data_IF_191829988561
#
_entry.id   IF_191829988561
#
_cell.length_a   1.000
_cell.length_b   1.000
_cell.length_c   1.000
_cell.angle_alpha   90.00
_cell.angle_beta   90.00
_cell.angle_gamma   90.00
#
_symmetry.space_group_name_H-M   'P 1'
#
loop_
_entity.id
_entity.type
_entity.pdbx_description
1 polymer ?
#
# COMPACT_ATOMS: atom_id res chain seq x y z
N UNK A 1 -8.47 24.98 -8.75
CA UNK A 1 -8.80 24.56 -7.68
C UNK A 1 -8.07 22.93 -7.70
N UNK A 2 -7.39 22.67 -6.73
CA UNK A 2 -6.25 21.65 -6.98
C UNK A 2 -7.16 20.44 -6.21
N UNK A 3 -7.20 19.17 -7.50
CA UNK A 3 -8.18 18.24 -7.02
C UNK A 3 -6.88 17.42 -5.99
N UNK A 4 -7.02 16.91 -4.81
CA UNK A 4 -6.80 16.28 -3.78
C UNK A 4 -6.77 14.85 -4.57
N UNK A 5 -5.43 14.26 -4.16
CA UNK A 5 -5.28 13.00 -4.55
C UNK A 5 -6.01 12.01 -4.52
N UNK A 6 -6.44 11.97 -3.24
CA UNK A 6 -7.33 10.78 -2.47
C UNK A 6 -8.42 11.26 -3.00
N UNK A 7 -8.95 12.13 -3.52
CA UNK A 7 -10.22 12.37 -4.18
C UNK A 7 -10.78 11.97 -5.73
N UNK A 8 -9.37 12.08 -6.10
CA UNK A 8 -9.26 11.41 -7.58
C UNK A 8 -9.06 9.42 -7.28
N UNK A 9 -8.19 9.91 -6.49
CA UNK A 9 -8.17 8.27 -6.06
C UNK A 9 -9.12 7.50 -5.96
N UNK A 10 -9.92 7.78 -5.25
CA UNK A 10 -11.45 7.56 -4.68
C UNK A 10 -12.61 7.69 -6.18
N UNK A 11 -12.15 8.46 -7.11
CA UNK A 11 -13.04 8.81 -8.32
C UNK A 11 -12.69 7.54 -9.57
N UNK A 12 -11.65 6.91 -9.09
CA UNK A 12 -11.07 5.52 -10.19
C UNK A 12 -12.00 4.69 -9.36
N UNK A 13 -11.57 4.21 -8.32
CA UNK A 13 -11.97 3.31 -7.53
C UNK A 13 -13.66 3.26 -7.39
N UNK A 14 -14.39 4.00 -7.61
CA UNK A 14 -15.82 4.47 -7.96
C UNK A 14 -16.19 4.23 -9.44
N UNK A 15 -15.32 4.02 -10.23
CA UNK A 15 -15.64 3.49 -11.99
C UNK A 15 -15.97 4.86 -12.49
N UNK A 16 -15.96 6.45 -12.23
CA UNK A 16 -16.16 7.65 -12.28
C UNK A 16 -14.67 8.67 -13.09
N UNK A 17 -13.69 7.50 -13.13
CA UNK A 17 -12.14 8.09 -13.83
C UNK A 17 -11.35 6.85 -13.91
N UNK A 18 -10.50 7.07 -15.53
CA UNK A 18 -9.84 6.02 -15.80
C UNK A 18 -8.82 6.06 -14.66
N UNK A 19 -7.83 4.98 -14.46
CA UNK A 19 -6.79 4.91 -13.57
C UNK A 19 -5.61 5.43 -14.48
N UNK A 20 -5.36 5.37 -15.82
CA UNK A 20 -4.14 5.37 -16.22
C UNK A 20 -4.00 6.86 -16.28
N UNK A 21 -4.98 7.15 -17.06
CA UNK A 21 -5.73 9.13 -16.85
C UNK A 21 -5.02 9.39 -15.70
N UNK A 22 -5.64 9.53 -14.46
CA UNK A 22 -5.77 10.23 -13.18
C UNK A 22 -4.31 9.66 -12.45
N UNK A 23 -3.44 8.66 -12.85
CA UNK A 23 -2.30 8.79 -12.49
C UNK A 23 -1.20 9.44 -13.18
N UNK A 24 -1.06 9.54 -14.39
CA UNK A 24 -0.52 10.12 -15.30
C UNK A 24 -0.98 11.72 -15.45
N UNK A 25 -2.10 12.48 -15.17
CA UNK A 25 -2.17 13.90 -14.87
C UNK A 25 -1.59 14.18 -13.28
N UNK A 26 -2.44 13.56 -12.13
CA UNK A 26 -1.95 13.76 -10.44
C UNK A 26 -0.52 13.01 -9.78
N UNK A 27 -1.65 11.59 -9.33
CA UNK A 27 -1.14 10.33 -8.82
C UNK A 27 1.10 10.49 -9.04
N UNK A 28 1.40 10.45 -10.23
CA UNK A 28 3.39 9.78 -10.36
C UNK A 28 3.63 10.89 -10.80
N UNK A 29 3.11 12.44 -10.84
CA UNK A 29 3.68 13.82 -10.88
C UNK A 29 3.96 14.65 -9.09
N UNK A 30 2.87 14.10 -8.29
CA UNK A 30 3.00 14.49 -6.81
C UNK A 30 2.92 13.86 -6.17
N UNK A 31 4.04 12.39 -6.29
CA UNK A 31 3.56 11.14 -5.49
C UNK A 31 3.34 11.00 -3.80
N UNK A 32 3.56 12.18 -3.15
CA UNK A 32 3.88 12.12 -1.49
C UNK A 32 2.86 12.95 -1.04
N UNK A 33 2.22 13.95 -1.97
CA UNK A 33 1.51 14.81 -1.58
C UNK A 33 -0.01 14.92 -1.01
N UNK A 34 -0.25 14.70 -0.40
CA UNK A 34 -1.90 15.12 0.04
C UNK A 34 -1.84 12.94 0.21
N UNK A 35 -1.18 12.36 0.90
CA UNK A 35 -1.80 11.07 0.93
C UNK A 35 -2.14 10.93 2.49
N UNK A 36 -3.17 10.67 2.65
CA UNK A 36 -4.05 10.40 3.72
C UNK A 36 -3.50 8.73 4.31
N UNK A 37 -3.37 8.74 5.45
CA UNK A 37 -3.27 6.99 5.74
C UNK A 37 -4.24 6.62 5.87
N UNK A 38 -5.71 6.98 6.25
CA UNK A 38 -6.62 6.33 6.09
C UNK A 38 -6.88 5.82 4.42
N UNK A 39 -7.01 6.88 3.89
CA UNK A 39 -6.85 6.39 2.19
C UNK A 39 -6.05 6.07 1.22
N UNK A 40 -4.85 6.02 2.07
CA UNK A 40 -3.56 5.74 1.08
C UNK A 40 -3.63 3.92 0.28
N UNK A 41 -4.64 3.30 0.45
CA UNK A 41 -4.80 1.96 -0.16
C UNK A 41 -5.60 2.67 -1.52
N UNK A 42 -6.16 3.42 -1.38
CA UNK A 42 -6.76 3.51 -2.90
C UNK A 42 -5.91 4.87 -3.74
N UNK A 43 -5.09 5.00 -3.51
CA UNK A 43 -3.89 5.67 -4.23
C UNK A 43 -3.01 5.06 -4.74
N UNK A 44 -2.81 4.10 -3.76
CA UNK A 44 -1.79 2.34 -4.29
C UNK A 44 -2.77 2.17 -5.36
N UNK A 45 -3.88 1.55 -4.99
CA UNK A 45 -5.02 0.58 -5.79
C UNK A 45 -5.12 1.59 -7.16
N UNK A 46 -5.84 2.82 -7.20
CA UNK A 46 -5.55 3.88 -8.57
C UNK A 46 -4.58 3.47 -9.46
N UNK A 47 -3.22 3.71 -8.91
CA UNK A 47 -1.44 3.85 -9.36
C UNK A 47 -1.78 2.24 -9.72
N UNK A 48 -1.98 0.89 -8.90
CA UNK A 48 -1.73 -0.30 -9.58
C UNK A 48 -2.39 -0.93 -10.72
N UNK A 49 -3.94 -0.19 -10.54
CA UNK A 49 -4.94 -0.01 -11.43
C UNK A 49 -4.22 0.52 -12.93
N UNK A 50 -3.81 1.34 -12.64
CA UNK A 50 -3.16 2.44 -13.91
C UNK A 50 -1.99 1.45 -14.59
N UNK A 51 -1.15 0.00 -14.70
CA UNK A 51 0.25 -0.35 -14.12
C UNK A 51 0.97 0.07 -13.97
N UNK A 52 1.11 1.38 -12.47
CA UNK A 52 2.15 2.01 -11.43
C UNK A 52 2.19 0.67 -11.33
N UNK A 53 3.38 0.06 -10.90
CA UNK A 53 3.32 -0.84 -9.77
C UNK A 53 4.39 0.12 -8.86
N UNK A 54 5.13 -0.02 -9.75
CA UNK A 54 6.93 0.50 -9.62
C UNK A 54 6.45 1.66 -8.42
N UNK A 55 5.90 2.72 -9.19
CA UNK A 55 5.72 4.12 -8.39
C UNK A 55 4.56 3.95 -7.02
N UNK A 56 4.05 3.22 -7.10
CA UNK A 56 3.26 3.05 -5.87
C UNK A 56 4.00 1.99 -4.48
N UNK A 57 4.86 1.32 -5.40
CA UNK A 57 6.36 0.37 -4.13
C UNK A 57 6.88 1.63 -4.24
N UNK A 58 7.26 3.15 -4.96
CA UNK A 58 8.33 3.54 -4.15
C UNK A 58 7.16 4.45 -3.07
N UNK A 59 6.00 4.99 -3.17
CA UNK A 59 4.92 5.24 -2.61
C UNK A 59 4.89 4.68 -0.83
N UNK A 60 5.43 3.33 -1.13
CA UNK A 60 4.73 2.78 0.02
C UNK A 60 6.39 2.81 0.36
N UNK A 61 7.92 2.63 0.13
CA UNK A 61 9.05 2.91 0.83
C UNK A 61 9.15 4.12 1.45
N UNK A 62 8.21 5.34 0.48
CA UNK A 62 9.01 6.63 1.02
C UNK A 62 8.07 6.88 2.13
N UNK A 63 6.19 6.96 2.17
CA UNK A 63 5.27 7.43 3.43
C UNK A 63 5.45 6.39 4.26
N UNK A 64 5.35 4.93 4.30
CA UNK A 64 5.49 4.16 5.57
C UNK A 64 6.56 3.91 5.52
N UNK A 65 7.70 3.80 4.91
CA UNK A 65 9.07 3.83 4.82
C UNK A 65 9.43 5.07 6.02
N UNK A 66 9.01 6.06 6.39
CA UNK A 66 9.68 7.61 6.89
C UNK A 66 9.16 7.32 8.27
N UNK A 67 7.86 6.20 8.68
CA UNK A 67 7.43 5.83 10.14
C UNK A 67 8.27 5.00 10.55
N UNK A 68 8.62 3.70 9.70
CA UNK A 68 9.66 3.06 10.30
C UNK A 68 11.47 3.66 10.63
N UNK A 69 11.92 4.27 10.05
CA UNK A 69 12.87 5.09 10.19
C UNK A 69 12.81 5.88 11.56
N UNK A 70 11.34 6.35 12.12
CA UNK A 70 11.13 7.01 13.25
C UNK A 70 10.93 5.69 14.20
N UNK A 71 10.72 5.01 13.83
CA UNK A 71 10.71 3.80 14.85
C UNK A 71 8.96 2.71 14.97
N UNK A 72 8.70 3.34 14.33
CA UNK A 72 7.14 3.17 13.97
C UNK A 72 7.21 0.90 13.76
N UNK A 73 6.78 0.62 14.87
CA UNK A 73 6.05 -1.17 14.68
C UNK A 73 4.83 -1.45 14.17
N UNK A 74 4.10 -0.43 14.32
CA UNK A 74 2.80 -0.55 13.76
C UNK A 74 2.51 0.86 12.97
N UNK A 75 1.04 0.67 12.19
CA UNK A 75 1.23 1.75 11.68
C UNK A 75 0.13 2.91 12.32
N UNK A 76 0.69 4.06 12.11
CA UNK A 76 0.14 5.26 12.46
C UNK A 76 -1.30 5.83 11.97
N UNK A 77 -2.29 6.53 12.70
CA UNK A 77 -3.22 6.80 12.83
C UNK A 77 -3.24 7.98 11.98
N UNK A 78 -2.21 9.14 12.21
CA UNK A 78 -2.26 10.01 11.32
C UNK A 78 -1.09 10.42 10.97
N UNK A 79 -0.23 10.70 9.91
CA UNK A 79 1.25 11.37 9.43
C UNK A 79 1.28 12.49 8.36
N UNK A 80 2.21 13.35 8.87
CA UNK A 80 2.85 13.57 6.90
C UNK A 80 3.88 13.37 7.31
N UNK A 81 4.18 13.05 5.66
CA UNK A 81 5.85 13.34 5.15
C UNK A 81 6.80 14.19 6.12
N UNK A 82 6.26 15.10 6.23
CA UNK A 82 6.75 16.63 5.74
C UNK A 82 7.34 16.41 7.80
N UNK A 83 6.57 15.79 8.58
CA UNK A 83 6.38 16.13 10.15
C UNK A 83 7.92 15.33 10.59
N UNK A 84 8.48 13.86 9.54
CA UNK A 84 9.31 13.63 9.31
C UNK A 84 10.86 14.16 9.94
N UNK A 85 10.83 15.59 9.29
CA UNK A 85 11.69 16.21 8.73
C UNK A 85 12.61 17.03 9.90
N UNK A 86 13.46 16.37 10.79
CA UNK A 86 14.13 16.63 12.20
C UNK A 86 13.55 16.11 12.87
N UNK A 87 12.46 15.43 12.86
CA UNK A 87 12.19 14.37 14.53
C UNK A 87 12.82 13.67 14.96
N UNK A 88 12.85 13.36 16.03
CA UNK A 88 13.37 12.37 16.62
C UNK A 88 12.65 10.83 16.51
N UNK A 89 13.03 9.88 16.49
CA UNK A 89 12.65 8.30 16.59
C UNK A 89 12.27 8.48 17.85
N UNK A 90 10.87 7.49 17.62
CA UNK A 90 9.80 7.55 18.82
C UNK A 90 10.59 6.49 19.88
N UNK A 91 11.57 5.41 19.45
CA UNK A 91 11.96 4.98 20.45
C UNK A 91 13.18 5.58 20.84
N UNK A 92 13.32 6.61 20.83
CA UNK A 92 14.56 7.53 21.70
C UNK A 92 14.05 8.01 22.54
N UNK A 93 14.53 8.07 23.55
CA UNK A 93 14.47 9.32 25.06
C UNK A 93 14.69 10.54 24.29
N UNK A 94 13.30 11.61 24.37
CA UNK A 94 14.04 12.79 23.68
C UNK A 94 14.40 14.04 25.08
N UNK A 95 15.26 14.71 24.11
CA UNK A 95 16.08 16.16 24.95
C UNK A 95 14.99 17.13 25.19
N UNK A 96 14.72 18.01 26.24
CA UNK A 96 13.72 18.76 26.53
C UNK A 96 13.63 19.49 25.48
N UNK A 97 12.88 19.91 24.69
CA UNK A 97 12.33 20.59 23.42
C UNK A 97 12.77 19.84 22.34
N UNK A 98 13.50 19.08 21.66
CA UNK A 98 13.04 18.01 20.77
C UNK A 98 11.72 18.11 19.92
N UNK A 99 12.03 17.98 18.93
CA UNK A 99 10.58 17.83 17.93
C UNK A 99 10.11 16.25 17.82
N UNK A 100 9.07 16.51 17.95
CA UNK A 100 7.80 15.41 18.21
C UNK A 100 7.30 15.10 17.15
N UNK A 101 7.77 13.85 16.50
CA UNK A 101 6.58 13.60 15.05
C UNK A 101 4.84 13.90 15.66
N UNK A 102 4.63 13.46 16.29
CA UNK A 102 3.21 13.37 17.16
C UNK A 102 3.12 14.12 18.40
N UNK A 103 3.94 14.72 19.00
CA UNK A 103 4.01 15.84 19.74
C UNK A 103 3.63 17.36 19.31
N UNK A 104 4.18 17.34 18.25
CA UNK A 104 4.18 18.88 17.56
C UNK A 104 3.18 18.97 16.57
N UNK A 105 2.83 18.27 16.19
CA UNK A 105 2.15 18.12 14.97
C UNK A 105 0.65 17.57 14.88
N UNK A 106 -0.18 17.41 14.13
CA UNK A 106 -1.50 16.94 13.87
C UNK A 106 -2.09 18.08 13.23
N UNK A 107 -3.74 17.70 13.08
CA UNK A 107 -4.47 18.75 12.40
C UNK A 107 -5.81 17.99 13.00
N UNK A 108 -6.52 19.14 13.24
CA UNK A 108 -8.04 19.99 13.45
C UNK A 108 -8.59 19.14 15.02
N UNK A 109 -9.12 18.17 15.33
CA UNK A 109 -9.00 17.27 16.54
C UNK A 109 -7.77 16.49 17.18
N UNK A 110 -6.72 15.92 16.27
CA UNK A 110 -5.62 15.03 16.44
C UNK A 110 -4.56 16.41 16.52
N UNK A 111 -4.40 16.77 17.67
CA UNK A 111 -2.91 17.86 18.09
C UNK A 111 -2.76 17.37 19.32
N UNK A 112 -1.27 17.41 18.73
CA UNK A 112 -0.11 16.81 20.19
C UNK A 112 -0.16 15.00 20.03
N UNK A 113 -0.73 14.45 21.44
CA UNK A 113 -0.75 13.24 21.84
C UNK A 113 -1.65 12.45 21.47
N UNK A 114 -2.60 13.12 20.69
CA UNK A 114 -3.57 12.31 20.55
C UNK A 114 -4.48 11.61 19.44
N UNK A 115 -2.90 11.30 18.75
CA UNK A 115 -2.95 10.02 18.16
C UNK A 115 -2.65 9.22 17.94
N UNK A 116 -3.45 7.64 17.60
CA UNK A 116 -3.18 6.33 17.71
C UNK A 116 -1.68 6.37 16.75
N UNK A 117 -1.20 5.64 17.49
CA UNK A 117 0.87 5.06 17.20
C UNK A 117 0.10 3.49 16.75
N UNK A 118 -1.27 2.77 16.69
CA UNK A 118 -1.53 1.59 16.07
C UNK A 118 -2.58 1.71 15.57
N UNK A 119 -3.17 1.61 14.62
CA UNK A 119 -4.48 1.91 13.71
C UNK A 119 -4.28 1.17 12.47
N UNK A 120 -4.89 0.37 12.40
CA UNK A 120 -4.83 -0.49 11.57
C UNK A 120 -5.56 0.35 9.61
N UNK A 121 -6.34 0.91 10.23
CA UNK A 121 -6.76 2.12 8.89
C UNK A 121 -5.91 2.36 8.10
N UNK A 122 -4.47 2.31 8.49
CA UNK A 122 -3.17 2.90 7.94
C UNK A 122 -2.50 1.83 7.29
N UNK A 123 -2.93 0.28 7.34
CA UNK A 123 -2.42 -0.76 6.89
C UNK A 123 -2.78 -0.66 5.44
N UNK A 124 -2.83 0.50 4.55
CA UNK A 124 -2.96 0.01 2.59
C UNK A 124 -1.87 -0.35 2.58
N UNK A 125 -0.84 -0.74 2.46
CA UNK A 125 0.08 -1.41 1.95
C UNK A 125 0.09 -3.11 1.80
N UNK A 126 -0.31 -3.21 3.23
CA UNK A 126 -0.42 -4.97 2.99
C UNK A 126 -2.22 -5.77 2.30
N UNK A 127 -2.92 -4.96 2.06
CA UNK A 127 -3.73 -5.30 1.23
C UNK A 127 -3.36 -4.99 -0.55
N UNK A 128 -2.59 -3.95 -0.61
CA UNK A 128 -1.81 -3.71 -1.67
C UNK A 128 -0.51 -4.47 -2.22
N UNK A 129 0.50 -5.22 -1.65
CA UNK A 129 1.18 -5.85 -1.73
C UNK A 129 0.25 -7.25 -1.83
N UNK A 130 -0.66 -7.61 -1.56
CA UNK A 130 -1.65 -8.76 -1.51
C UNK A 130 -2.13 -9.16 -2.93
N UNK A 131 -2.64 -7.85 -3.58
CA UNK A 131 -3.40 -8.34 -4.46
C UNK A 131 -3.19 -7.72 -5.68
N UNK A 132 -2.11 -6.55 -5.60
CA UNK A 132 -0.87 -6.55 -6.81
C UNK A 132 0.22 -7.16 -6.93
N UNK A 133 1.20 -7.04 -5.77
CA UNK A 133 2.28 -7.09 -6.23
C UNK A 133 2.69 -8.94 -6.33
N UNK A 134 1.79 -9.99 -5.48
CA UNK A 134 1.52 -11.05 -5.19
C UNK A 134 0.57 -11.67 -6.25
N UNK A 135 -0.43 -10.33 -6.19
CA UNK A 135 -1.46 -10.37 -7.67
C UNK A 135 -2.58 -11.86 -6.87
N UNK A 136 -3.26 -11.98 -5.71
CA UNK A 136 -4.18 -13.00 -5.58
C UNK A 136 -5.65 -11.86 -5.38
N UNK A 137 -6.29 -12.06 -6.24
CA UNK A 137 -7.79 -11.46 -6.08
C UNK A 137 -9.00 -12.48 -6.57
N UNK A 138 -9.59 -12.51 -5.26
CA UNK A 138 -10.93 -13.36 -5.46
C UNK A 138 -11.82 -13.17 -6.41
N UNK A 139 -11.90 -14.29 -7.23
CA UNK A 139 -12.97 -13.93 -8.41
C UNK A 139 -14.26 -14.72 -8.11
N UNK A 140 -14.10 -15.39 -7.66
CA UNK A 140 -15.78 -15.66 -6.84
C UNK A 140 -15.28 -15.94 -5.57
N UNK A 141 -16.87 -15.47 -4.92
CA UNK A 141 -17.57 -15.26 -3.31
C UNK A 141 -17.03 -16.24 -2.43
N UNK A 142 -16.46 -16.42 -1.61
CA UNK A 142 -15.77 -17.54 -0.72
C UNK A 142 -14.76 -18.31 -0.92
N UNK A 143 -14.09 -17.32 -2.26
CA UNK A 143 -12.50 -18.27 -2.48
C UNK A 143 -13.17 -19.42 -3.27
N UNK A 144 -13.88 -19.22 -4.09
CA UNK A 144 -14.31 -20.37 -4.71
C UNK A 144 -13.15 -20.73 -5.99
N UNK A 145 -12.97 -19.00 -7.12
CA UNK A 145 -11.76 -19.14 -8.34
C UNK A 145 -10.93 -18.09 -7.29
N UNK A 146 -9.80 -18.03 -7.64
CA UNK A 146 -8.87 -17.28 -7.32
C UNK A 146 -8.09 -16.79 -8.90
N UNK A 147 -8.32 -15.36 -9.11
CA UNK A 147 -6.71 -15.25 -9.96
C UNK A 147 -5.25 -14.82 -9.42
N UNK A 148 -4.21 -15.26 -9.90
CA UNK A 148 -3.31 -14.79 -9.76
C UNK A 148 -2.31 -13.77 -10.48
N UNK A 149 -2.40 -12.87 -10.40
CA UNK A 149 -1.52 -12.16 -11.42
C UNK A 149 -0.46 -11.12 -11.28
N UNK A 150 0.44 -11.42 -10.59
CA UNK A 150 1.56 -10.94 -10.39
C UNK A 150 1.91 -9.80 -10.88
N UNK A 151 2.79 -8.24 -10.33
CA UNK A 151 3.30 -7.04 -10.96
C UNK A 151 3.93 -6.76 -9.81
N UNK A 152 5.52 -7.13 -10.09
CA UNK A 152 6.40 -7.54 -9.29
C UNK A 152 7.09 -6.00 -9.40
N UNK A 153 6.79 -5.35 -10.38
CA UNK A 153 7.67 -3.86 -10.16
C UNK A 153 9.32 -3.88 -10.80
N UNK A 154 9.88 -3.33 -9.37
CA UNK A 154 10.95 -3.49 -9.72
C UNK A 154 11.87 -4.72 -8.43
N UNK A 155 10.57 -5.75 -8.05
CA UNK A 155 11.20 -6.41 -7.53
C UNK A 155 11.99 -7.49 -8.04
N UNK A 156 12.40 -8.53 -7.40
CA UNK A 156 13.14 -9.52 -7.91
C UNK A 156 12.22 -11.02 -7.54
N UNK A 157 12.09 -11.13 -6.59
CA UNK A 157 10.53 -12.00 -5.94
C UNK A 157 9.73 -11.23 -4.88
N UNK A 158 8.69 -12.11 -4.79
CA UNK A 158 7.63 -11.95 -3.77
C UNK A 158 6.83 -13.33 -3.41
N UNK A 159 6.75 -13.31 -2.37
CA UNK A 159 6.24 -14.77 -1.85
C UNK A 159 5.08 -14.31 -0.67
N UNK A 160 4.09 -15.14 -0.61
CA UNK A 160 2.89 -14.76 0.39
C UNK A 160 1.96 -16.28 0.32
N UNK A 161 1.18 -16.18 1.91
CA UNK A 161 0.14 -17.39 1.66
C UNK A 161 -1.06 -16.38 1.84
N UNK A 162 -2.23 -17.02 1.44
CA UNK A 162 -3.92 -16.16 1.39
C UNK A 162 -4.20 -17.24 1.94
N UNK A 163 -4.76 -16.89 3.59
CA UNK A 163 -5.80 -18.18 4.04
C UNK A 163 -7.03 -17.50 2.99
N UNK A 164 -7.90 -19.14 3.23
CA UNK A 164 -9.14 -18.87 2.38
C UNK A 164 -9.95 -20.12 3.49
N UNK A 165 -11.16 -19.81 3.08
CA UNK A 165 -11.91 -21.06 3.89
C UNK A 165 -12.05 -22.71 3.69
N UNK A 166 -11.41 -23.29 2.68
CA UNK A 166 -10.81 -24.32 2.10
C UNK A 166 -9.38 -24.95 2.54
N UNK A 167 -8.61 -23.63 3.56
CA UNK A 167 -7.03 -23.31 3.53
C UNK A 167 -6.54 -22.78 2.64
N UNK A 168 -4.96 -23.00 3.10
CA UNK A 168 -4.12 -21.85 2.42
C UNK A 168 -3.50 -22.25 1.07
N UNK A 169 -3.62 -20.59 0.36
CA UNK A 169 -2.93 -20.86 -1.03
C UNK A 169 -1.32 -19.59 -0.83
N UNK A 170 -0.49 -20.74 -0.89
CA UNK A 170 0.89 -20.24 -1.03
C UNK A 170 1.38 -19.77 -2.74
N UNK A 171 1.94 -18.57 -2.94
CA UNK A 171 2.32 -17.96 -3.90
C UNK A 171 3.55 -17.38 -3.64
N UNK A 172 4.52 -17.98 -4.78
CA UNK A 172 5.65 -17.43 -4.96
C UNK A 172 6.24 -16.95 -6.54
N UNK A 173 6.93 -15.95 -6.53
CA UNK A 173 6.95 -15.37 -7.49
C UNK A 173 8.47 -14.92 -8.06
N UNK A 174 9.18 -15.21 -8.58
CA UNK A 174 10.82 -14.85 -9.12
C UNK A 174 10.75 -14.27 -10.68
N UNK A 175 11.69 -13.23 -11.01
CA UNK A 175 11.80 -12.56 -12.10
C UNK A 175 12.88 -14.07 -12.16
N UNK A 176 12.64 -14.35 -14.00
CA UNK A 176 13.68 -15.25 -14.62
C UNK A 176 13.35 -14.04 -15.67
N UNK A 177 14.87 -14.24 -16.64
CA UNK A 177 15.48 -12.91 -18.10
C UNK A 177 14.13 -12.56 -18.99
N UNK A 178 13.17 -13.73 -18.77
CA UNK A 178 11.69 -13.44 -19.73
C UNK A 178 10.74 -12.87 -19.29
N UNK A 179 10.47 -12.73 -18.06
CA UNK A 179 9.36 -12.88 -17.19
C UNK A 179 9.49 -12.65 -15.64
N UNK A 180 7.93 -13.26 -15.39
CA UNK A 180 7.99 -13.35 -14.08
C UNK A 180 7.57 -15.50 -13.97
N UNK A 181 8.36 -16.22 -12.87
CA UNK A 181 8.00 -17.15 -13.03
C UNK A 181 6.87 -17.20 -11.67
N UNK A 182 5.92 -18.09 -11.52
CA UNK A 182 4.83 -18.09 -10.86
C UNK A 182 4.95 -19.95 -9.72
N UNK A 183 4.80 -19.88 -9.28
CA UNK A 183 4.77 -20.87 -8.17
C UNK A 183 3.75 -20.94 -7.33
N UNK A 184 2.50 -21.90 -6.85
CA UNK A 184 1.77 -22.16 -5.97
C UNK A 184 1.47 -23.20 -5.82
N UNK A 185 0.66 -23.59 -4.44
CA UNK A 185 -0.05 -24.36 -3.47
C UNK A 185 -1.54 -23.93 -3.12
N UNK A 186 -2.29 -24.68 -3.50
CA UNK A 186 -3.35 -24.10 -2.79
C UNK A 186 -4.40 -26.18 -2.69
N UNK A 187 -5.13 -25.57 -2.00
CA UNK A 187 -6.25 -27.05 -1.39
C UNK A 187 -7.17 -27.22 -2.52
N UNK A 188 -7.69 -28.07 -2.22
CA UNK A 188 -8.67 -28.77 -3.34
C UNK A 188 -9.89 -28.09 -3.15
N UNK A 189 -10.94 -27.99 -4.32
CA UNK A 189 -12.26 -27.12 -3.99
C UNK A 189 -12.51 -25.49 -4.46
N UNK A 190 -11.37 -25.01 -5.01
CA UNK A 190 -10.24 -23.91 -4.96
C UNK A 190 -10.23 -24.11 -6.99
N UNK A 191 -10.62 -23.12 -7.77
CA UNK A 191 -10.50 -22.76 -8.93
C UNK A 191 -8.99 -21.86 -8.64
N UNK A 192 -7.88 -22.17 -9.27
CA UNK A 192 -6.82 -21.32 -9.79
C UNK A 192 -6.64 -21.17 -11.18
N UNK A 193 -6.95 -19.51 -11.33
CA UNK A 193 -5.76 -19.52 -12.89
C UNK A 193 -5.01 -18.38 -12.70
N UNK A 194 -3.74 -18.54 -13.50
CA UNK A 194 -3.14 -17.83 -13.42
C UNK A 194 -3.00 -17.13 -14.63
N UNK A 195 -3.06 -15.29 -14.48
CA UNK A 195 -2.78 -14.46 -15.63
C UNK A 195 -1.56 -14.06 -15.73
N UNK A 196 -0.96 -13.33 -17.06
CA UNK A 196 -0.12 -12.63 -17.07
C UNK A 196 -0.03 -11.38 -16.13
N UNK A 197 1.32 -11.22 -15.80
CA UNK A 197 1.33 -9.66 -14.96
C UNK A 197 1.12 -8.38 -15.47
N UNK A 198 0.74 -7.64 -14.88
CA UNK A 198 0.67 -6.01 -15.50
C UNK A 198 1.82 -5.39 -15.21
#
# INVERSE_FOLDING_TARGET
MRAAATAAALSVFAGLADAASVNAALLSREPVRGVSTFLGYYLLRARGDAGDIGGALDLVRTYWGAMLDLGATTFWEDFDLAWAKGALPIDVLPERGAYDVHGDNGNYCYRGFRHSLCHGWASGPVPFLSEYVLGVRIAKPGCKKLIISPALGDLEWAEGTVPTPYGDVFVRHERDGEGVRTCFRAPDGIEISVAEGK
#
